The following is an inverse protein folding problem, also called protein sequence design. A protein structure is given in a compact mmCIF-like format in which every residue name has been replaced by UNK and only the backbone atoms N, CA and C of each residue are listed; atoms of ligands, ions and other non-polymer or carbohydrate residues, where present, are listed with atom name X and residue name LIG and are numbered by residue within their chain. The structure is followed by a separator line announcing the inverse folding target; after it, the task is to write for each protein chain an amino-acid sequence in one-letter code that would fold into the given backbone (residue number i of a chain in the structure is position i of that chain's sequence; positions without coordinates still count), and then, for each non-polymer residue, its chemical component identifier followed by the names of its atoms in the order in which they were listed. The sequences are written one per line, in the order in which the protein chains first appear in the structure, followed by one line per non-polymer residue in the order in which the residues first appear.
data_IF_316410778155
#
_entry.id   IF_316410778155
#
_cell.length_a   1.000
_cell.length_b   1.000
_cell.length_c   1.000
_cell.angle_alpha   90.00
_cell.angle_beta   90.00
_cell.angle_gamma   90.00
#
_symmetry.space_group_name_H-M   'P 1'
#
loop_
_entity.id
_entity.type
_entity.pdbx_description
1 polymer ?
#
# COMPACT_ATOMS: atom_id res chain seq x y z
N UNK A 1 -2.72 1.99 4.77
CA UNK A 1 -3.88 3.35 4.62
C UNK A 1 -3.96 3.71 6.35
N UNK A 2 -4.65 2.91 7.13
CA UNK A 2 -4.63 3.94 8.44
C UNK A 2 -3.68 4.71 9.35
N UNK A 3 -2.04 4.27 9.22
CA UNK A 3 -0.98 4.40 9.67
C UNK A 3 -1.02 6.24 8.64
N UNK A 4 -0.88 6.06 7.88
CA UNK A 4 -0.72 7.20 6.93
C UNK A 4 -1.98 7.99 6.79
N UNK A 5 -2.82 7.99 7.72
CA UNK A 5 -4.27 8.86 7.74
C UNK A 5 -5.31 9.17 6.63
N UNK A 6 -5.07 7.77 5.97
CA UNK A 6 -6.48 7.95 4.67
C UNK A 6 -7.48 7.32 5.18
N UNK A 7 -7.71 6.27 6.19
CA UNK A 7 -8.79 5.62 6.33
C UNK A 7 -8.41 6.04 7.83
N UNK A 8 -9.60 6.37 8.44
CA UNK A 8 -10.24 5.84 10.24
C UNK A 8 -10.31 5.08 10.68
N UNK A 9 -10.93 5.01 11.85
CA UNK A 9 -11.13 3.60 12.70
C UNK A 9 -11.68 2.47 11.72
N UNK A 10 -11.29 1.11 11.86
CA UNK A 10 -11.85 0.51 11.19
C UNK A 10 -12.18 -0.67 12.39
N UNK A 11 -13.67 -1.25 12.17
CA UNK A 11 -13.98 -2.34 13.21
C UNK A 11 -14.28 -3.81 12.74
N UNK A 12 -13.49 -4.66 13.08
CA UNK A 12 -13.21 -5.97 12.68
C UNK A 12 -14.90 -7.23 13.32
N UNK A 13 -15.80 -7.46 12.14
CA UNK A 13 -16.97 -7.96 13.01
C UNK A 13 -16.87 -9.64 12.63
N UNK A 14 -16.99 -10.69 14.01
CA UNK A 14 -16.21 -11.56 13.55
C UNK A 14 -18.38 -12.26 13.56
N UNK A 15 -18.04 -13.08 12.04
CA UNK A 15 -19.29 -13.64 11.65
C UNK A 15 -19.08 -15.48 11.67
N UNK A 16 -18.61 -15.97 12.23
CA UNK A 16 -17.82 -17.02 11.82
C UNK A 16 -17.36 -17.68 10.78
N UNK A 17 -17.31 -16.98 10.03
CA UNK A 17 -17.01 -17.30 8.72
C UNK A 17 -15.79 -16.63 8.19
N UNK A 18 -15.68 -15.85 6.80
CA UNK A 18 -14.90 -15.38 7.25
C UNK A 18 -14.58 -13.44 7.55
N UNK A 19 -15.05 -13.27 7.89
CA UNK A 19 -15.57 -12.34 9.09
C UNK A 19 -15.92 -10.73 8.24
N UNK A 20 -15.97 -9.52 8.49
CA UNK A 20 -16.61 -8.35 8.04
C UNK A 20 -15.78 -7.55 8.44
N UNK A 21 -14.88 -6.48 7.70
CA UNK A 21 -14.49 -5.56 7.77
C UNK A 21 -14.99 -3.87 7.90
N UNK A 22 -15.62 -2.96 9.05
CA UNK A 22 -16.45 -2.05 8.94
C UNK A 22 -15.05 -1.07 8.83
N UNK A 23 -14.78 0.01 7.54
CA UNK A 23 -14.16 1.40 7.76
C UNK A 23 -14.55 2.54 7.46
N UNK A 24 -14.05 3.44 8.53
CA UNK A 24 -14.71 4.80 8.50
C UNK A 24 -13.84 5.34 7.17
N UNK A 25 -14.28 5.66 6.66
CA UNK A 25 -13.55 7.08 5.47
C UNK A 25 -13.80 8.19 5.84
N UNK A 26 -12.83 9.20 5.84
CA UNK A 26 -12.61 10.01 6.48
C UNK A 26 -12.63 11.73 4.94
N UNK A 27 -12.92 10.96 4.16
CA UNK A 27 -12.75 11.72 2.89
C UNK A 27 -11.44 12.00 2.00
N UNK A 28 -10.28 11.53 2.35
CA UNK A 28 -8.92 12.09 2.11
C UNK A 28 -8.35 11.10 1.07
N UNK A 29 -9.10 9.92 0.93
CA UNK A 29 -9.06 8.59 -0.32
C UNK A 29 -9.30 9.41 -1.60
N UNK A 30 -8.01 9.31 -2.21
CA UNK A 30 -8.28 9.61 -3.98
C UNK A 30 -8.81 8.05 -4.82
N UNK A 31 -7.89 7.96 -4.42
CA UNK A 31 -7.82 6.27 -5.86
C UNK A 31 -6.65 5.30 -4.77
N UNK A 32 -7.50 4.07 -3.82
CA UNK A 32 -6.35 2.69 -3.85
C UNK A 32 -6.83 1.81 -4.86
N UNK A 33 -5.84 1.01 -5.08
CA UNK A 33 -5.81 -0.13 -6.30
C UNK A 33 -4.88 -1.05 -6.26
N UNK A 34 -5.15 -2.50 -6.64
CA UNK A 34 -4.23 -3.51 -6.31
C UNK A 34 -3.80 -3.63 -8.14
N UNK A 35 -2.42 -4.00 -7.87
CA UNK A 35 -1.70 -4.33 -9.09
C UNK A 35 -1.86 -5.86 -9.44
N UNK A 36 -2.25 -6.91 -10.44
CA UNK A 36 -2.42 -8.41 -10.67
C UNK A 36 -1.85 -8.06 -11.72
N UNK A 37 -0.96 -8.96 -12.22
CA UNK A 37 -0.18 -9.97 -11.16
C UNK A 37 0.58 -9.08 -10.38
N UNK A 38 0.88 -9.77 -9.10
CA UNK A 38 2.04 -9.59 -8.63
C UNK A 38 3.92 -9.30 -9.13
N UNK A 39 4.16 -8.59 -9.52
CA UNK A 39 5.60 -8.19 -10.28
C UNK A 39 6.45 -8.47 -9.29
N UNK A 40 7.86 -8.91 -9.76
CA UNK A 40 8.66 -8.53 -8.26
C UNK A 40 9.18 -7.27 -8.88
N UNK A 41 9.89 -6.67 -7.79
CA UNK A 41 10.22 -5.48 -7.91
C UNK A 41 11.84 -5.18 -7.19
N UNK A 42 13.23 -4.70 -8.23
CA UNK A 42 14.02 -4.67 -7.40
C UNK A 42 14.28 -3.30 -6.76
N UNK A 43 14.96 -2.96 -5.87
CA UNK A 43 15.41 -1.44 -5.14
C UNK A 43 15.24 -0.30 -6.62
N UNK A 44 16.03 -0.81 -7.39
CA UNK A 44 16.35 -0.25 -8.36
C UNK A 44 15.04 0.53 -9.73
N UNK A 45 14.02 -0.02 -9.46
CA UNK A 45 13.07 0.09 -10.46
C UNK A 45 12.00 0.56 -9.64
N UNK A 46 11.84 0.75 -8.35
CA UNK A 46 11.19 1.50 -7.40
C UNK A 46 10.65 2.73 -8.03
N UNK A 47 11.71 3.36 -8.76
CA UNK A 47 11.36 5.06 -8.95
C UNK A 47 10.48 4.37 -9.89
N UNK A 48 10.93 3.86 -11.39
CA UNK A 48 9.74 3.64 -12.79
C UNK A 48 8.90 3.05 -12.11
N UNK A 49 8.34 2.78 -10.56
CA UNK A 49 7.12 2.23 -10.14
C UNK A 49 6.42 3.28 -9.72
N UNK A 50 6.64 4.60 -9.32
CA UNK A 50 6.35 5.36 -8.77
C UNK A 50 6.24 6.47 -9.59
N UNK A 51 6.94 6.55 -10.52
CA UNK A 51 6.45 7.71 -11.18
C UNK A 51 5.27 7.38 -12.25
N UNK A 52 5.00 5.74 -12.21
CA UNK A 52 4.23 5.39 -13.63
C UNK A 52 2.68 5.26 -12.19
N UNK A 53 2.49 5.00 -11.37
CA UNK A 53 1.71 4.60 -10.29
C UNK A 53 1.36 5.98 -9.54
N UNK A 54 1.96 6.94 -8.97
CA UNK A 54 1.55 7.88 -8.25
C UNK A 54 1.52 9.17 -8.54
N UNK A 55 0.78 9.94 -8.95
CA UNK A 55 0.37 11.21 -9.41
C UNK A 55 1.18 11.98 -9.29
N UNK A 56 2.00 12.48 -8.28
CA UNK A 56 3.32 13.09 -7.68
C UNK A 56 4.54 12.36 -6.80
N UNK A 57 5.69 12.94 -7.06
CA UNK A 57 6.53 12.85 -5.97
C UNK A 57 6.70 12.63 -4.67
N UNK A 58 5.64 13.48 -4.34
CA UNK A 58 5.18 14.15 -3.10
C UNK A 58 4.16 13.91 -2.09
N UNK A 59 3.36 13.02 -3.07
CA UNK A 59 2.14 12.22 -2.37
C UNK A 59 1.78 10.90 -3.01
N UNK A 60 1.41 9.96 -1.86
CA UNK A 60 1.50 8.49 -2.66
C UNK A 60 1.78 7.06 -2.21
N UNK A 61 1.07 6.80 -1.90
CA UNK A 61 2.10 5.33 -1.13
C UNK A 61 1.79 3.85 -2.09
N UNK A 62 3.03 3.19 -2.24
CA UNK A 62 3.31 2.13 -2.99
C UNK A 62 3.17 0.78 -2.17
N UNK A 63 2.59 -0.28 -1.79
CA UNK A 63 2.81 -1.15 -0.82
C UNK A 63 3.54 -2.39 -1.50
N UNK A 64 4.51 -2.98 -0.62
CA UNK A 64 5.20 -3.68 -1.68
C UNK A 64 5.13 -5.10 -0.18
N UNK A 65 5.08 -6.38 -0.46
CA UNK A 65 5.58 -7.50 -0.03
C UNK A 65 6.89 -8.03 -0.32
N UNK A 66 7.42 -7.65 1.46
CA UNK A 66 9.30 -8.11 1.28
C UNK A 66 9.18 -9.01 2.63
N UNK A 67 10.27 -9.27 2.33
CA UNK A 67 10.90 -10.73 3.39
C UNK A 67 10.83 -9.97 5.35
N UNK A 68 10.78 -8.46 5.34
CA UNK A 68 10.11 -8.06 6.30
C UNK A 68 8.91 -7.75 6.53
N UNK A 69 7.87 -8.27 6.26
CA UNK A 69 6.56 -7.88 6.06
C UNK A 69 6.33 -7.35 4.63
N UNK A 70 4.94 -6.65 4.84
CA UNK A 70 4.37 -5.49 4.01
C UNK A 70 4.65 -3.90 4.36
N UNK A 71 5.35 -3.43 4.19
CA UNK A 71 5.87 -2.04 3.93
C UNK A 71 5.51 -1.53 2.46
N UNK A 72 5.67 -0.12 2.89
CA UNK A 72 5.42 0.99 2.22
C UNK A 72 7.02 1.35 1.35
N UNK A 73 6.74 1.61 0.03
CA UNK A 73 7.90 1.87 -0.60
C UNK A 73 9.44 2.93 -0.25
N UNK A 74 8.85 4.05 0.66
CA UNK A 74 10.04 4.84 1.39
C UNK A 74 10.33 3.98 2.25
N UNK A 75 9.83 3.06 3.04
CA UNK A 75 10.49 1.91 4.40
C UNK A 75 11.41 0.82 3.63
N UNK A 76 10.54 0.65 2.53
CA UNK A 76 11.65 -0.43 1.65
C UNK A 76 12.78 0.04 1.28
N UNK A 77 13.10 1.37 0.68
CA UNK A 77 14.09 2.44 0.51
C UNK A 77 14.98 2.17 1.80
N UNK A 78 14.41 3.15 2.84
CA UNK A 78 14.98 2.92 3.69
C UNK A 78 15.91 1.85 4.44
N UNK A 79 15.21 0.55 4.51
CA UNK A 79 15.16 -0.93 4.54
C UNK A 79 16.19 -1.89 3.51
N UNK A 80 16.09 -0.74 2.50
CA UNK A 80 17.55 -1.47 1.13
C UNK A 80 16.87 -2.75 0.55
N UNK A 81 15.58 -2.93 0.83
CA UNK A 81 14.78 -4.00 0.46
C UNK A 81 13.61 -3.98 -1.01
N UNK A 82 13.83 -5.07 -1.47
CA UNK A 82 12.71 -4.93 -2.88
C UNK A 82 11.71 -5.83 -2.11
N UNK A 83 10.86 -6.48 -3.15
CA UNK A 83 9.95 -7.22 -3.12
C UNK A 83 9.18 -7.57 -4.10
N UNK A 84 7.47 -8.00 -3.71
CA UNK A 84 6.66 -7.79 -4.75
C UNK A 84 5.58 -6.97 -4.18
N UNK A 85 5.36 -6.22 -5.18
CA UNK A 85 4.40 -5.21 -5.22
C UNK A 85 2.95 -5.38 -5.63
N UNK A 86 2.37 -5.22 -4.07
CA UNK A 86 0.75 -5.24 -4.20
C UNK A 86 0.17 -4.47 -4.20
N UNK A 87 0.38 -3.06 -4.65
CA UNK A 87 -0.89 -1.98 -4.69
C UNK A 87 -0.49 -0.70 -4.85
N UNK A 88 -1.22 0.33 -4.75
CA UNK A 88 -0.93 1.51 -3.98
C UNK A 88 -2.48 2.19 -3.98
N UNK A 89 -1.91 3.55 -2.83
CA UNK A 89 -2.93 4.43 -2.44
C UNK A 89 -2.71 5.90 -2.21
N UNK A 90 -3.76 6.48 -2.92
CA UNK A 90 -3.34 8.02 -2.65
C UNK A 90 -4.73 9.07 -2.85
#
# INVERSE_FOLDING_TARGET
MMKHGYIGESEIIDDHRAGKIIVNLTGRLNKCGVISPRFDVQLKDLEKWQNNLLPSRQFGYIELTTSAGIIDHEEARRKHTGGKIMGFFF
#
